data_IF_300523463500
#
_entry.id   IF_300523463500
#
_cell.length_a   1.000
_cell.length_b   1.000
_cell.length_c   1.000
_cell.angle_alpha   90.00
_cell.angle_beta   90.00
_cell.angle_gamma   90.00
#
_symmetry.space_group_name_H-M   'P 1'
#
loop_
_entity.id
_entity.type
_entity.pdbx_description
1 polymer ?
#
# COMPACT_ATOMS: atom_id res chain seq x y z
N UNK A 1 -4.29 -22.85 19.49
CA UNK A 1 -2.68 -22.64 19.53
C UNK A 1 -2.55 -22.09 18.21
N UNK A 2 -2.05 -21.05 17.64
CA UNK A 2 -2.00 -20.16 16.48
C UNK A 2 -0.48 -20.10 16.68
N UNK A 3 0.28 -21.11 15.92
CA UNK A 3 1.31 -21.00 15.45
C UNK A 3 1.96 -19.44 14.68
N UNK A 4 2.89 -18.71 15.81
CA UNK A 4 3.12 -17.77 14.68
C UNK A 4 4.14 -18.43 13.52
N UNK A 5 4.30 -17.93 12.36
CA UNK A 5 5.52 -18.42 11.50
C UNK A 5 6.58 -16.80 12.15
N UNK A 6 7.14 -17.31 12.72
CA UNK A 6 7.76 -16.40 12.43
C UNK A 6 8.73 -16.85 11.38
N UNK A 7 8.66 -16.08 10.07
CA UNK A 7 9.68 -15.97 9.22
C UNK A 7 11.33 -15.68 9.60
N UNK A 8 12.01 -16.42 10.13
CA UNK A 8 13.20 -15.88 10.01
C UNK A 8 13.90 -15.91 8.94
N UNK A 9 13.50 -14.87 8.26
CA UNK A 9 14.57 -14.96 6.79
C UNK A 9 16.00 -15.24 7.06
N UNK A 10 16.75 -15.07 8.07
CA UNK A 10 18.15 -15.49 8.24
C UNK A 10 18.22 -17.18 8.16
N UNK A 11 17.68 -17.44 6.98
CA UNK A 11 18.38 -18.75 6.29
C UNK A 11 19.29 -18.41 5.84
N UNK A 12 21.03 -19.42 5.55
CA UNK A 12 21.77 -19.54 5.21
C UNK A 12 21.80 -19.16 3.54
N UNK A 13 20.77 -18.60 3.09
CA UNK A 13 21.13 -18.29 1.59
C UNK A 13 21.04 -16.59 1.64
N UNK A 14 20.09 -16.42 2.00
CA UNK A 14 20.50 -14.54 2.12
C UNK A 14 20.48 -13.90 3.38
N UNK A 15 21.28 -13.06 3.80
CA UNK A 15 20.86 -12.09 4.81
C UNK A 15 20.27 -10.60 4.30
N UNK A 16 19.00 -10.42 5.32
CA UNK A 16 18.57 -9.18 4.98
C UNK A 16 18.63 -7.67 6.48
N UNK A 17 19.29 -6.62 5.90
CA UNK A 17 19.55 -5.96 6.77
C UNK A 17 17.98 -4.62 6.97
N UNK A 18 16.92 -4.96 7.83
CA UNK A 18 16.05 -3.96 7.87
C UNK A 18 16.70 -2.08 8.40
N UNK A 19 16.43 -1.69 7.33
CA UNK A 19 17.10 0.10 7.90
C UNK A 19 15.57 0.25 8.73
N UNK A 20 15.68 0.14 10.31
CA UNK A 20 14.76 0.22 11.10
C UNK A 20 14.47 1.84 11.42
N UNK A 21 12.99 2.02 10.99
CA UNK A 21 12.25 3.55 10.74
C UNK A 21 10.95 3.68 11.85
N UNK A 22 10.64 4.40 11.91
CA UNK A 22 9.67 4.87 12.56
C UNK A 22 7.93 4.67 11.93
N UNK A 23 7.15 3.70 12.38
CA UNK A 23 5.95 2.98 11.79
C UNK A 23 5.06 4.10 11.55
N UNK A 24 5.30 5.54 11.99
CA UNK A 24 4.35 7.08 11.96
C UNK A 24 5.27 8.11 11.00
N UNK A 25 6.25 7.58 10.26
CA UNK A 25 7.28 8.13 8.88
C UNK A 25 7.35 7.53 7.97
N UNK A 26 7.52 8.29 6.86
CA UNK A 26 7.97 7.66 5.44
C UNK A 26 9.16 7.42 5.93
N UNK A 27 10.64 6.60 4.91
CA UNK A 27 11.54 6.30 5.10
C UNK A 27 12.55 7.22 4.35
N UNK A 28 13.71 7.56 5.09
CA UNK A 28 14.46 8.84 4.63
C UNK A 28 14.72 8.56 3.31
N UNK A 29 15.14 9.44 2.37
CA UNK A 29 16.12 8.70 1.25
C UNK A 29 17.48 8.92 1.84
N UNK A 30 18.03 10.35 2.13
CA UNK A 30 19.32 9.90 2.67
C UNK A 30 19.46 9.08 3.59
N UNK A 31 18.60 8.53 4.65
CA UNK A 31 19.54 7.13 5.15
C UNK A 31 19.73 5.98 4.58
N UNK A 32 18.89 6.16 3.32
CA UNK A 32 19.30 4.76 2.42
C UNK A 32 20.73 5.34 1.56
N UNK A 33 20.89 6.32 1.29
CA UNK A 33 22.34 6.71 0.64
C UNK A 33 23.04 6.19 1.69
N UNK A 34 23.01 6.95 3.28
CA UNK A 34 23.68 6.97 4.11
C UNK A 34 24.47 5.10 3.98
N UNK A 35 23.70 4.29 4.32
CA UNK A 35 23.85 2.84 4.29
C UNK A 35 24.70 2.33 3.24
N UNK A 36 24.04 2.62 1.88
CA UNK A 36 24.65 2.43 0.72
C UNK A 36 26.09 2.94 0.68
N UNK A 37 26.34 4.22 0.84
CA UNK A 37 27.59 4.94 0.65
C UNK A 37 28.35 3.77 2.28
N UNK A 38 27.85 3.46 3.12
CA UNK A 38 28.67 2.86 4.10
C UNK A 38 28.99 1.11 3.46
N UNK A 39 28.41 0.69 2.59
CA UNK A 39 28.89 -0.42 2.44
C UNK A 39 29.76 -0.47 0.96
N UNK A 40 31.05 -0.12 1.52
CA UNK A 40 32.26 -0.36 0.45
C UNK A 40 32.36 -1.99 -0.09
N UNK A 41 32.09 -2.88 -0.05
CA UNK A 41 32.47 -3.99 -0.74
C UNK A 41 31.36 -4.31 -1.56
N UNK A 42 30.24 -3.92 -1.61
CA UNK A 42 29.25 -3.98 -2.54
C UNK A 42 28.09 -5.07 -2.38
N UNK A 43 28.21 -5.46 -1.07
CA UNK A 43 27.23 -6.25 -0.45
C UNK A 43 25.73 -6.49 -0.43
N UNK A 44 25.29 -5.25 -0.06
CA UNK A 44 24.21 -5.13 -0.67
C UNK A 44 23.82 -4.94 -2.02
N UNK A 45 22.87 -6.16 -2.50
CA UNK A 45 22.89 -6.72 -3.79
C UNK A 45 21.07 -5.66 -4.42
N UNK A 46 20.20 -5.76 -2.98
CA UNK A 46 19.32 -4.81 -3.68
C UNK A 46 18.54 -4.04 -2.06
N UNK A 47 17.64 -3.15 -2.48
CA UNK A 47 17.21 -2.30 -1.71
C UNK A 47 15.55 -2.46 -2.10
N UNK A 48 14.97 -3.27 -0.59
CA UNK A 48 13.28 -3.59 -1.10
C UNK A 48 12.52 -2.15 -0.39
N UNK A 49 11.51 -2.16 -0.76
CA UNK A 49 10.95 -0.92 -0.68
C UNK A 49 9.41 -0.70 -0.17
N UNK A 50 8.07 -1.06 0.34
CA UNK A 50 7.35 -0.62 -0.12
C UNK A 50 7.00 1.04 -0.57
N UNK A 51 6.28 1.12 -1.38
CA UNK A 51 5.72 2.51 -1.87
C UNK A 51 4.73 2.84 -0.88
N UNK A 52 3.61 1.95 -0.78
CA UNK A 52 2.66 2.17 0.13
C UNK A 52 2.87 0.88 1.29
N UNK A 53 2.85 1.26 2.85
CA UNK A 53 2.80 0.07 3.69
C UNK A 53 1.90 -0.06 4.26
N UNK A 54 0.60 -0.81 4.21
CA UNK A 54 -0.46 -1.05 4.27
C UNK A 54 -0.81 -0.96 5.87
N UNK A 55 0.33 -1.28 6.47
CA UNK A 55 0.10 -1.58 8.11
C UNK A 55 0.13 -0.19 8.67
N UNK A 56 0.69 0.71 8.20
CA UNK A 56 1.09 2.58 8.74
C UNK A 56 0.12 2.90 7.97
N UNK A 57 -0.37 2.95 7.16
CA UNK A 57 -0.35 3.91 6.29
C UNK A 57 0.18 4.94 5.48
N UNK A 58 1.61 4.67 5.50
CA UNK A 58 2.41 5.52 4.91
C UNK A 58 3.32 5.61 3.03
N UNK A 59 3.09 6.62 2.61
CA UNK A 59 3.65 6.48 1.51
C UNK A 59 5.49 7.03 1.49
N UNK A 60 6.27 6.07 0.82
CA UNK A 60 7.56 6.25 1.06
C UNK A 60 7.87 7.26 -0.47
N UNK A 61 8.50 7.51 -0.66
CA UNK A 61 8.63 8.68 -2.11
C UNK A 61 10.07 8.33 -3.22
N UNK A 62 9.63 6.92 -3.93
CA UNK A 62 10.40 6.58 -3.95
C UNK A 62 11.18 7.12 -5.58
N UNK A 63 10.60 8.06 -5.79
CA UNK A 63 11.49 8.93 -6.73
C UNK A 63 12.79 9.37 -5.90
N UNK A 64 13.00 9.78 -4.96
CA UNK A 64 13.49 10.48 -3.95
C UNK A 64 14.93 9.47 -3.27
N UNK A 65 14.13 8.15 -3.07
CA UNK A 65 15.00 6.77 -2.92
C UNK A 65 15.85 6.61 -4.12
N UNK A 66 15.05 6.62 -5.09
CA UNK A 66 15.77 6.35 -6.35
C UNK A 66 17.40 7.56 -6.79
N UNK A 67 17.01 8.52 -6.16
CA UNK A 67 17.72 9.25 -6.60
C UNK A 67 18.88 9.55 -5.56
N UNK A 68 18.60 8.82 -4.29
CA UNK A 68 19.73 9.07 -3.38
C UNK A 68 20.61 7.72 -3.50
N UNK A 69 20.05 6.32 -4.01
CA UNK A 69 20.25 4.67 -4.39
C UNK A 69 21.39 6.07 -6.15
N UNK A 70 21.65 6.67 -6.68
CA UNK A 70 21.87 6.89 -7.84
C UNK A 70 23.44 7.78 -7.23
N UNK A 71 22.77 8.84 -5.94
CA UNK A 71 23.94 9.96 -5.68
C UNK A 71 24.97 8.80 -4.79
N UNK A 72 24.42 7.65 -4.49
CA UNK A 72 25.28 6.49 -3.69
C UNK A 72 26.23 6.24 -4.68
N UNK A 73 25.71 6.06 -5.66
CA UNK A 73 26.91 5.40 -6.93
C UNK A 73 27.09 3.87 -6.18
N UNK A 74 25.78 3.59 -5.97
CA UNK A 74 25.92 2.00 -5.85
C UNK A 74 25.02 0.78 -6.52
N UNK A 75 25.17 -0.63 -7.06
CA UNK A 75 25.00 -1.21 -7.70
C UNK A 75 24.04 -2.03 -7.31
N UNK A 76 23.55 -1.59 -6.26
CA UNK A 76 21.94 -2.62 -5.50
C UNK A 76 20.79 -2.38 -6.50
N UNK A 77 19.93 -2.86 -6.84
CA UNK A 77 18.64 -3.37 -7.73
C UNK A 77 17.79 -2.43 -6.62
N UNK A 78 17.09 -1.20 -7.00
CA UNK A 78 15.89 -0.66 -6.27
C UNK A 78 14.66 -1.61 -6.68
N UNK A 79 13.93 -2.54 -5.76
CA UNK A 79 12.89 -3.26 -5.76
C UNK A 79 11.87 -2.77 -5.12
N UNK A 80 10.54 -2.64 -6.04
CA UNK A 80 9.36 -1.72 -4.73
C UNK A 80 7.93 -2.38 -4.81
N UNK A 81 7.80 -2.98 -4.04
CA UNK A 81 6.14 -3.29 -3.82
C UNK A 81 5.06 -2.35 -3.92
N UNK A 82 4.49 -2.23 -5.00
CA UNK A 82 3.20 -1.18 -5.71
C UNK A 82 2.09 -2.22 -5.12
N UNK A 83 1.80 -3.43 -4.55
CA UNK A 83 0.67 -3.73 -3.96
C UNK A 83 -0.64 -2.93 -3.78
N UNK A 84 0.01 -1.53 -2.91
CA UNK A 84 -1.21 -1.14 -2.37
C UNK A 84 -1.38 0.52 -3.18
N UNK A 85 -0.36 0.63 -3.96
CA UNK A 85 -0.52 1.96 -5.02
C UNK A 85 -0.80 1.72 -6.07
N UNK A 86 -0.53 0.60 -6.88
CA UNK A 86 -0.54 0.58 -8.36
C UNK A 86 -1.85 0.74 -8.83
N UNK A 87 -2.33 1.69 -9.12
CA UNK A 87 -4.12 1.77 -9.53
C UNK A 87 -4.71 2.89 -8.58
N UNK A 88 -3.53 3.46 -7.44
CA UNK A 88 -4.19 4.22 -6.89
C UNK A 88 -3.56 5.07 -6.58
N UNK A 89 -2.13 5.71 -6.89
CA UNK A 89 -1.56 6.89 -7.13
C UNK A 89 -0.71 6.57 -8.25
N UNK A 90 -0.19 7.68 -8.70
CA UNK A 90 1.40 7.79 -9.83
C UNK A 90 2.37 6.36 -9.24
N UNK A 91 2.57 5.57 -10.26
CA UNK A 91 4.21 4.79 -10.20
C UNK A 91 4.66 5.19 -11.29
N UNK A 92 6.33 5.61 -11.44
CA UNK A 92 6.77 5.78 -12.66
C UNK A 92 8.25 5.37 -12.92
N UNK A 93 8.20 3.74 -13.06
CA UNK A 93 8.75 2.74 -12.63
C UNK A 93 10.34 3.59 -13.01
N UNK A 94 10.39 3.64 -14.84
CA UNK A 94 11.85 3.89 -15.09
C UNK A 94 11.89 5.73 -14.69
N UNK A 95 11.23 6.37 -14.65
CA UNK A 95 12.15 7.99 -14.41
C UNK A 95 12.01 8.03 -13.13
N UNK A 96 11.61 7.07 -11.82
CA UNK A 96 12.12 6.79 -10.87
C UNK A 96 13.55 5.87 -10.39
N UNK A 97 14.03 5.10 -11.79
CA UNK A 97 15.15 4.61 -11.65
C UNK A 97 14.73 3.25 -11.13
N UNK A 98 13.68 2.60 -10.90
CA UNK A 98 12.87 0.97 -10.25
C UNK A 98 13.62 -0.17 -11.25
N UNK A 99 14.05 -0.88 -10.41
CA UNK A 99 14.51 -2.40 -11.28
C UNK A 99 13.79 -2.83 -11.22
N UNK A 100 13.26 -3.33 -10.44
CA UNK A 100 11.79 -3.94 -10.03
C UNK A 100 10.72 -3.75 -9.90
N UNK A 101 9.96 -3.94 -9.86
CA UNK A 101 8.50 -3.24 -9.12
C UNK A 101 7.32 -4.82 -8.97
N UNK A 102 6.46 -4.45 -8.40
CA UNK A 102 5.76 -5.84 -7.83
C UNK A 102 4.24 -4.91 -7.23
N UNK A 103 3.63 -6.33 -7.90
CA UNK A 103 1.81 -6.13 -7.34
C UNK A 103 0.90 -6.91 -7.41
N UNK A 104 -0.21 -6.87 -6.72
CA UNK A 104 -1.43 -7.89 -6.84
C UNK A 104 -2.53 -7.49 -7.60
N UNK A 105 -3.36 -7.82 -7.95
CA UNK A 105 -4.87 -7.90 -8.56
C UNK A 105 -5.93 -6.96 -7.88
N UNK A 106 -5.60 -7.52 -6.32
CA UNK A 106 -7.01 -7.63 -5.35
C UNK A 106 -6.67 -6.15 -4.34
N UNK A 107 -6.06 -4.94 -5.28
CA UNK A 107 -5.88 -4.03 -4.49
C UNK A 107 -6.70 -3.16 -5.94
N UNK A 108 -6.16 -1.43 -6.35
CA UNK A 108 -6.08 -0.73 -6.73
C UNK A 108 -6.27 -1.33 -8.37
N UNK A 109 -6.16 -2.68 -8.36
CA UNK A 109 -5.97 -3.28 -9.85
C UNK A 109 -7.72 -3.85 -10.20
N UNK A 110 -8.53 -3.82 -8.98
CA UNK A 110 -10.03 -4.28 -8.71
C UNK A 110 -10.19 -5.30 -9.33
N UNK A 111 -9.41 -6.56 -9.07
CA UNK A 111 -9.65 -7.71 -9.57
C UNK A 111 -9.52 -8.82 -8.12
N UNK A 112 -10.57 -9.55 -8.22
CA UNK A 112 -10.23 -10.58 -7.17
C UNK A 112 -8.40 -11.27 -6.88
N UNK A 113 -7.91 -11.74 -5.86
CA UNK A 113 -6.57 -11.70 -5.19
C UNK A 113 -6.71 -13.13 -6.31
N UNK A 114 -5.66 -13.60 -6.90
CA UNK A 114 -4.98 -15.00 -7.50
C UNK A 114 -3.95 -14.41 -8.67
N UNK A 115 -4.05 -12.65 -9.31
CA UNK A 115 -2.53 -12.67 -10.07
C UNK A 115 -1.46 -12.04 -9.59
N UNK A 116 -0.94 -12.03 -9.88
CA UNK A 116 0.56 -11.08 -9.19
C UNK A 116 1.13 -10.53 -10.56
N UNK A 117 1.42 -9.34 -10.51
CA UNK A 117 2.54 -8.79 -11.86
C UNK A 117 3.48 -8.52 -11.53
N UNK A 118 4.73 -8.37 -12.36
CA UNK A 118 5.96 -8.05 -11.80
C UNK A 118 6.42 -7.56 -12.86
N UNK A 119 7.58 -6.20 -13.10
CA UNK A 119 7.46 -5.90 -14.00
C UNK A 119 9.25 -5.77 -13.92
N UNK A 120 10.10 -6.15 -14.75
CA UNK A 120 11.85 -5.76 -14.63
C UNK A 120 12.54 -4.98 -15.84
N UNK A 121 13.59 -4.04 -15.53
CA UNK A 121 14.00 -3.41 -16.39
C UNK A 121 14.98 -4.18 -17.13
N UNK A 122 15.76 -4.03 -18.20
CA UNK A 122 17.05 -4.91 -18.73
C UNK A 122 18.69 -4.58 -17.74
N UNK A 123 18.74 -3.94 -16.72
CA UNK A 123 19.55 -3.87 -15.67
C UNK A 123 19.06 -5.14 -14.75
N UNK A 124 17.95 -5.25 -13.99
CA UNK A 124 17.14 -6.38 -13.62
C UNK A 124 17.24 -7.69 -13.83
N UNK A 125 16.95 -7.80 -15.33
CA UNK A 125 17.29 -8.70 -16.21
C UNK A 125 18.74 -9.61 -16.40
N UNK A 126 19.58 -8.57 -16.48
CA UNK A 126 20.95 -8.97 -16.71
C UNK A 126 21.36 -9.42 -15.08
N UNK A 127 21.08 -9.14 -13.80
CA UNK A 127 21.50 -9.86 -12.85
C UNK A 127 20.87 -11.05 -12.59
N UNK A 128 19.85 -10.76 -12.80
CA UNK A 128 19.30 -12.53 -13.39
C UNK A 128 19.66 -13.78 -13.57
N UNK A 129 20.52 -13.41 -14.63
CA UNK A 129 21.20 -14.58 -15.27
C UNK A 129 21.93 -15.17 -14.86
N UNK A 130 22.91 -14.23 -13.53
CA UNK A 130 23.77 -14.69 -12.55
C UNK A 130 23.33 -15.25 -11.23
N UNK A 131 21.60 -14.98 -10.95
CA UNK A 131 21.71 -15.57 -9.99
C UNK A 131 21.18 -17.16 -9.72
N UNK A 132 21.72 -17.54 -8.18
CA UNK A 132 21.89 -18.46 -7.79
C UNK A 132 21.33 -19.79 -7.22
N UNK A 133 20.35 -18.70 -7.01
CA UNK A 133 19.29 -19.36 -6.41
C UNK A 133 18.13 -19.44 -7.45
N UNK A 134 17.40 -20.28 -8.26
CA UNK A 134 16.41 -20.32 -9.40
C UNK A 134 15.75 -21.45 -8.55
N UNK A 135 14.29 -21.23 -8.94
CA UNK A 135 13.03 -22.11 -8.62
C UNK A 135 11.97 -22.17 -9.67
N UNK A 136 11.84 -22.96 -10.57
CA UNK A 136 10.99 -23.02 -11.54
C UNK A 136 9.57 -22.40 -11.79
N UNK A 137 9.03 -22.29 -10.14
CA UNK A 137 7.68 -21.26 -10.32
C UNK A 137 8.10 -19.71 -10.19
N UNK A 138 9.37 -19.53 -9.57
CA UNK A 138 9.71 -17.94 -9.46
C UNK A 138 10.88 -17.60 -10.54
N UNK A 139 11.29 -18.48 -11.62
CA UNK A 139 12.25 -18.25 -12.56
C UNK A 139 11.92 -17.63 -13.81
N UNK A 140 12.14 -16.00 -13.91
CA UNK A 140 11.74 -15.40 -15.06
C UNK A 140 11.90 -16.19 -16.23
N UNK A 141 13.42 -16.61 -16.42
CA UNK A 141 13.31 -17.58 -17.79
C UNK A 141 12.36 -18.79 -18.42
N UNK A 142 12.29 -19.47 -17.17
CA UNK A 142 11.01 -20.62 -17.30
C UNK A 142 9.46 -19.59 -17.76
N UNK A 143 9.36 -18.39 -17.69
CA UNK A 143 8.43 -17.21 -17.91
C UNK A 143 8.32 -16.99 -19.33
N UNK A 144 9.56 -17.08 -19.86
CA UNK A 144 9.44 -16.29 -21.19
C UNK A 144 9.48 -16.58 -22.25
N UNK A 145 9.19 -18.35 -22.45
CA UNK A 145 9.20 -18.81 -23.65
C UNK A 145 7.52 -19.03 -24.09
N UNK A 146 7.84 -19.70 -25.55
CA UNK A 146 7.16 -18.91 -26.38
C UNK A 146 5.77 -19.43 -26.09
N UNK A 147 5.61 -20.73 -25.26
CA UNK A 147 4.04 -21.37 -24.85
C UNK A 147 3.54 -20.24 -24.03
N UNK A 148 2.19 -20.87 -24.23
CA UNK A 148 1.33 -19.48 -22.76
C UNK A 148 1.06 -20.15 -21.63
N UNK A 149 1.48 -21.08 -21.68
CA UNK A 149 1.07 -21.79 -20.17
C UNK A 149 2.09 -22.11 -19.50
N UNK A 150 3.39 -21.60 -19.78
CA UNK A 150 4.34 -21.08 -19.73
C UNK A 150 4.73 -19.66 -18.77
N UNK A 151 4.17 -18.50 -19.39
CA UNK A 151 3.91 -17.43 -18.61
C UNK A 151 3.05 -17.70 -17.00
N UNK A 152 2.03 -18.86 -17.43
CA UNK A 152 1.33 -18.58 -15.92
C UNK A 152 2.06 -20.37 -15.09
N UNK A 153 2.63 -20.92 -15.34
CA UNK A 153 3.70 -22.32 -14.90
C UNK A 153 2.93 -23.05 -14.86
N UNK A 154 1.44 -23.40 -16.01
CA UNK A 154 0.59 -24.39 -16.29
C UNK A 154 -0.21 -23.24 -16.91
N UNK A 155 -1.91 -23.76 -16.16
CA UNK A 155 -2.69 -23.44 -16.90
C UNK A 155 -3.45 -22.11 -16.47
N UNK A 156 -3.35 -21.19 -17.62
CA UNK A 156 -4.14 -19.96 -16.49
C UNK A 156 -5.39 -19.48 -16.17
N UNK A 157 -5.14 -18.76 -14.95
CA UNK A 157 -6.29 -18.43 -14.14
C UNK A 157 -7.46 -17.60 -15.66
N UNK A 158 -8.15 -18.27 -16.26
CA UNK A 158 -8.53 -17.66 -17.12
C UNK A 158 -10.07 -16.39 -16.66
N UNK A 159 -10.67 -16.99 -15.67
CA UNK A 159 -11.59 -15.84 -15.19
C UNK A 159 -11.04 -14.79 -14.28
N UNK A 160 -9.74 -15.08 -13.66
CA UNK A 160 -9.17 -13.69 -13.08
C UNK A 160 -8.52 -12.73 -14.40
N UNK A 161 -7.95 -13.27 -15.41
CA UNK A 161 -8.00 -12.64 -16.82
C UNK A 161 -8.82 -11.71 -17.37
N UNK A 162 -9.97 -12.82 -17.59
CA UNK A 162 -11.71 -12.16 -18.02
C UNK A 162 -11.62 -10.55 -17.17
N UNK A 163 -11.73 -11.07 -15.69
CA UNK A 163 -11.95 -9.92 -14.86
C UNK A 163 -10.79 -8.84 -14.44
N UNK A 164 -9.29 -9.00 -15.19
CA UNK A 164 -8.46 -7.94 -14.90
C UNK A 164 -8.57 -7.17 -16.12
N UNK A 165 -8.75 -7.58 -17.20
CA UNK A 165 -9.02 -6.72 -18.98
C UNK A 165 -10.80 -6.15 -18.80
N UNK A 166 -11.55 -6.58 -17.71
CA UNK A 166 -12.47 -5.21 -17.84
C UNK A 166 -12.23 -4.39 -16.64
N UNK A 167 -11.79 -4.73 -15.43
CA UNK A 167 -11.18 -3.85 -14.73
C UNK A 167 -10.13 -2.85 -15.38
N UNK A 168 -8.75 -3.25 -16.00
CA UNK A 168 -8.38 -2.09 -16.96
C UNK A 168 -9.18 -1.54 -18.28
N UNK A 169 -10.14 -1.97 -18.82
CA UNK A 169 -11.72 -1.02 -19.58
C UNK A 169 -11.66 -0.55 -18.76
N UNK A 170 -12.34 -0.33 -17.52
CA UNK A 170 -12.76 0.87 -16.30
C UNK A 170 -11.74 1.97 -16.28
N UNK A 171 -10.07 1.45 -16.03
CA UNK A 171 -9.10 2.56 -15.73
C UNK A 171 -8.98 3.48 -17.31
N UNK A 172 -8.82 2.98 -18.10
CA UNK A 172 -9.00 3.32 -19.52
C UNK A 172 -10.48 4.50 -20.07
N UNK A 173 -11.14 3.73 -19.30
CA UNK A 173 -12.47 4.72 -19.90
C UNK A 173 -12.14 6.23 -19.21
N UNK A 174 -12.31 5.51 -17.75
CA UNK A 174 -11.61 6.95 -16.44
C UNK A 174 -10.55 7.39 -17.17
N UNK A 175 -9.97 6.98 -17.57
CA UNK A 175 -8.60 8.03 -17.57
C UNK A 175 -7.51 7.95 -16.32
N UNK A 176 -6.47 7.35 -16.26
CA UNK A 176 -5.64 7.53 -15.20
C UNK A 176 -5.55 8.75 -14.10
N UNK A 177 -5.10 9.79 -14.75
CA UNK A 177 -5.02 11.03 -14.03
C UNK A 177 -6.69 11.61 -13.22
N UNK A 178 -7.49 10.91 -14.19
CA UNK A 178 -9.02 11.17 -13.05
C UNK A 178 -9.10 9.88 -11.90
N UNK A 179 -8.54 8.43 -12.39
CA UNK A 179 -8.59 7.32 -11.37
C UNK A 179 -7.77 8.18 -9.97
N UNK A 180 -6.40 8.52 -10.24
CA UNK A 180 -5.65 9.30 -9.27
C UNK A 180 -6.59 10.26 -8.53
N UNK A 181 -6.98 11.68 -8.90
CA UNK A 181 -7.64 12.09 -8.40
C UNK A 181 -8.96 11.59 -7.70
N UNK A 182 -9.47 10.84 -7.80
CA UNK A 182 -10.27 10.27 -7.71
C UNK A 182 -10.19 9.61 -6.41
N UNK A 183 -9.32 8.44 -6.23
CA UNK A 183 -8.77 8.08 -5.27
C UNK A 183 -8.04 9.23 -3.89
N UNK A 184 -7.64 10.28 -4.50
CA UNK A 184 -6.81 11.18 -3.67
C UNK A 184 -8.23 12.06 -2.74
N UNK A 185 -9.48 12.31 -3.76
CA UNK A 185 -10.39 13.21 -3.13
C UNK A 185 -11.39 12.15 -1.97
N UNK A 186 -11.08 10.91 -2.09
CA UNK A 186 -11.48 10.06 -1.30
C UNK A 186 -10.68 10.03 -0.25
N UNK A 187 -10.07 10.09 -0.34
CA UNK A 187 -8.56 9.72 0.39
C UNK A 187 -9.04 11.09 1.63
N UNK A 188 -8.59 12.07 0.91
CA UNK A 188 -8.63 13.43 1.85
C UNK A 188 -10.46 13.46 2.41
N UNK A 189 -11.40 13.33 1.42
CA UNK A 189 -12.70 13.14 2.50
C UNK A 189 -12.64 12.37 3.78
N UNK A 190 -12.01 11.50 3.50
CA UNK A 190 -11.69 10.33 4.93
C UNK A 190 -10.62 10.97 6.01
N UNK A 191 -9.55 11.63 5.70
CA UNK A 191 -8.98 12.40 6.44
C UNK A 191 -9.31 13.65 7.09
N UNK A 192 -10.56 13.99 6.36
CA UNK A 192 -11.46 15.51 6.73
C UNK A 192 -11.89 14.63 8.34
N UNK A 193 -12.85 13.64 7.81
CA UNK A 193 -13.68 12.81 9.24
C UNK A 193 -12.31 13.04 10.06
N UNK A 194 -11.31 11.90 9.62
CA UNK A 194 -10.55 11.38 10.94
C UNK A 194 -10.07 12.84 11.70
N UNK A 195 -9.55 13.98 11.46
CA UNK A 195 -9.38 15.51 11.56
C UNK A 195 -9.90 15.80 12.63
N UNK A 196 -11.82 15.80 12.60
CA UNK A 196 -12.11 16.68 12.98
C UNK A 196 -12.54 15.42 14.43
N UNK A 197 -12.59 13.84 14.12
CA UNK A 197 -12.71 12.83 15.47
C UNK A 197 -11.63 13.18 16.44
N UNK A 198 -10.36 13.65 15.48
CA UNK A 198 -8.98 13.56 16.36
C UNK A 198 -9.44 14.51 17.98
N UNK A 199 -9.83 15.61 17.57
CA UNK A 199 -9.98 16.78 18.31
C UNK A 199 -10.48 16.07 20.18
N UNK A 200 -11.25 14.64 19.96
CA UNK A 200 -11.80 13.94 21.16
C UNK A 200 -10.30 13.38 21.63
N UNK A 201 -8.76 13.62 21.05
CA UNK A 201 -7.96 13.06 21.42
C UNK A 201 -8.11 11.24 21.82
N UNK A 202 -9.16 10.25 21.33
CA UNK A 202 -9.11 9.40 21.64
C UNK A 202 -8.57 8.35 20.03
N UNK A 203 -8.88 9.25 18.83
CA UNK A 203 -9.03 8.98 18.16
C UNK A 203 -7.61 9.80 17.11
N UNK A 204 -6.95 9.28 16.30
CA UNK A 204 -5.71 9.83 15.46
C UNK A 204 -5.72 9.51 14.19
N UNK A 205 -4.37 9.85 13.53
CA UNK A 205 -3.59 9.42 12.44
C UNK A 205 -2.46 8.43 13.02
N UNK A 206 -2.28 7.62 12.67
CA UNK A 206 -0.95 6.72 12.69
C UNK A 206 0.01 7.91 11.96
N UNK A 207 0.31 8.25 10.55
CA UNK A 207 0.96 8.94 10.16
C UNK A 207 0.89 10.60 10.29
N UNK A 208 1.93 10.97 10.90
CA UNK A 208 1.98 12.47 11.36
C UNK A 208 2.19 13.38 10.29
N UNK A 209 2.58 12.97 9.16
CA UNK A 209 3.31 14.31 8.19
C UNK A 209 1.91 13.99 7.03
N UNK A 210 0.83 15.20 7.07
CA UNK A 210 0.15 14.71 6.03
C UNK A 210 0.05 14.34 4.43
N UNK A 211 1.53 14.37 3.99
CA UNK A 211 2.00 14.37 2.73
C UNK A 211 2.58 12.89 2.82
N UNK A 212 3.10 12.22 3.74
CA UNK A 212 3.04 11.07 3.75
C UNK A 212 2.15 9.64 3.80
N UNK A 213 0.79 10.41 3.96
CA UNK A 213 -0.54 10.10 4.45
C UNK A 213 -0.93 9.10 2.97
N UNK A 214 -1.18 8.03 2.74
CA UNK A 214 -1.31 6.99 1.75
C UNK A 214 -2.71 7.49 0.86
N UNK A 215 -3.13 7.47 -0.42
CA UNK A 215 -4.34 7.36 -1.42
C UNK A 215 -4.88 6.62 -1.52
N UNK A 216 -4.39 5.05 -0.45
CA UNK A 216 -5.19 3.96 -1.24
C UNK A 216 -5.61 3.26 0.27
N UNK A 217 -5.16 4.05 1.87
CA UNK A 217 -5.63 3.68 2.71
C UNK A 217 -5.09 4.49 3.84
N UNK A 218 -6.15 4.80 5.02
CA UNK A 218 -6.14 5.81 6.00
C UNK A 218 -6.25 4.46 7.41
N UNK A 219 -4.62 4.73 7.83
CA UNK A 219 -4.36 3.70 9.47
C UNK A 219 -5.38 5.08 10.49
N UNK A 220 -6.25 4.49 11.08
CA UNK A 220 -6.69 5.34 12.64
C UNK A 220 -6.08 4.77 13.69
N UNK A 221 -5.57 5.53 14.67
CA UNK A 221 -4.68 4.90 15.58
C UNK A 221 -6.23 5.44 16.74
N UNK A 222 -6.84 4.28 18.08
CA UNK A 222 -7.78 4.52 19.00
C UNK A 222 -6.64 4.70 20.17
N UNK A 223 -6.71 5.25 20.63
CA UNK A 223 -6.12 5.92 21.99
C UNK A 223 -6.62 5.51 23.05
N UNK A 224 -6.08 4.65 24.42
CA UNK A 224 -6.80 4.56 25.05
C UNK A 224 -8.18 3.30 25.10
N UNK A 225 -8.31 3.12 24.03
CA UNK A 225 -9.71 2.29 23.82
C UNK A 225 -9.36 1.34 23.08
N UNK A 226 -10.50 0.67 22.95
CA UNK A 226 -10.15 -0.89 21.69
C UNK A 226 -10.73 -0.51 20.48
N UNK A 227 -9.62 -0.21 19.36
CA UNK A 227 -10.31 -0.08 17.98
C UNK A 227 -11.00 -1.66 17.31
N UNK A 228 -10.57 -2.52 18.22
CA UNK A 228 -11.60 -3.68 18.08
C UNK A 228 -12.97 -3.60 18.00
N UNK A 229 -13.34 -3.00 18.86
CA UNK A 229 -15.08 -2.66 19.59
C UNK A 229 -15.37 -2.11 18.46
N UNK A 230 -15.06 -1.04 17.62
CA UNK A 230 -15.52 -0.06 16.89
C UNK A 230 -15.72 -0.99 15.65
N UNK A 231 -14.59 -1.87 15.14
CA UNK A 231 -14.63 -2.95 13.71
C UNK A 231 -16.09 -3.99 13.99
N UNK A 232 -15.85 -4.14 15.61
CA UNK A 232 -17.32 -5.34 15.70
C UNK A 232 -18.59 -4.27 15.99
N UNK A 233 -18.96 -3.15 16.52
CA UNK A 233 -19.99 -2.94 15.87
C UNK A 233 -20.09 -2.37 14.43
N UNK A 234 -18.80 -1.87 13.47
CA UNK A 234 -19.12 -1.44 12.37
C UNK A 234 -19.52 -3.00 11.60
N UNK A 235 -19.02 -4.04 11.45
CA UNK A 235 -19.20 -5.21 10.97
C UNK A 235 -20.58 -5.85 11.43
N UNK A 236 -20.90 -5.96 13.20
CA UNK A 236 -22.35 -6.85 13.60
C UNK A 236 -23.66 -5.92 13.55
N UNK A 237 -23.41 -4.25 13.10
CA UNK A 237 -24.37 -3.38 13.75
C UNK A 237 -24.82 -3.14 12.52
N UNK A 238 -23.86 -2.63 11.64
CA UNK A 238 -23.68 -1.93 10.29
C UNK A 238 -23.41 -2.92 9.20
N UNK A 239 -22.73 -3.77 9.15
CA UNK A 239 -22.61 -4.72 7.60
C UNK A 239 -21.06 -4.47 7.42
N UNK A 240 -20.84 -3.46 8.02
CA UNK A 240 -19.49 -2.62 7.20
C UNK A 240 -18.13 -3.18 8.05
N UNK A 241 -17.48 -3.68 7.45
CA UNK A 241 -16.19 -4.00 7.50
C UNK A 241 -14.92 -3.13 7.44
N UNK A 242 -13.96 -2.90 8.51
CA UNK A 242 -12.97 -2.09 8.75
C UNK A 242 -11.81 -2.99 8.76
N UNK A 243 -10.50 -2.81 8.21
CA UNK A 243 -9.76 -3.64 8.16
C UNK A 243 -9.06 -3.48 10.00
N UNK A 244 -8.31 -4.70 10.31
CA UNK A 244 -7.65 -4.05 11.59
C UNK A 244 -6.12 -3.93 11.66
N UNK A 245 -5.63 -3.22 12.44
CA UNK A 245 -4.17 -2.77 12.43
C UNK A 245 -3.84 -4.16 12.64
N UNK A 246 -2.28 -3.89 11.75
CA UNK A 246 -1.34 -5.25 11.68
C UNK A 246 -0.05 -4.89 12.19
N UNK A 247 0.68 -5.70 12.54
CA UNK A 247 1.81 -5.90 13.19
C UNK A 247 1.90 -5.14 14.13
N UNK A 248 2.74 -4.40 14.50
CA UNK A 248 2.84 -3.31 15.67
C UNK A 248 1.39 -2.25 16.57
N UNK A 249 0.88 -2.28 14.99
CA UNK A 249 -0.73 -1.91 15.23
C UNK A 249 -1.59 -2.25 15.69
N UNK A 250 -1.72 -3.61 15.33
CA UNK A 250 -2.46 -4.39 16.17
C UNK A 250 -2.79 -4.47 17.78
N UNK A 251 -4.24 -4.14 17.66
CA UNK A 251 -5.13 -3.87 18.84
C UNK A 251 -4.63 -2.02 19.11
N UNK A 252 -4.46 -1.23 17.77
CA UNK A 252 -4.23 0.18 18.74
C UNK A 252 -4.76 0.82 17.91
N UNK A 253 -4.87 0.12 16.25
CA UNK A 253 -5.85 0.76 15.67
C UNK A 253 -6.58 0.29 14.77
N UNK A 254 -7.65 0.87 13.76
CA UNK A 254 -8.44 0.42 12.56
C UNK A 254 -8.16 1.00 11.13
N UNK A 255 -8.47 0.54 9.77
CA UNK A 255 -8.02 1.05 8.87
C UNK A 255 -9.34 0.98 7.66
N UNK A 256 -9.30 1.98 7.19
CA UNK A 256 -10.11 2.83 6.37
C UNK A 256 -9.58 2.30 4.82
N UNK A 257 -10.08 1.22 3.87
CA UNK A 257 -9.20 1.35 2.48
C UNK A 257 -10.10 2.45 1.72
N UNK A 258 -9.85 2.77 0.62
CA UNK A 258 -10.39 3.89 0.05
C UNK A 258 -9.76 3.43 -1.64
N UNK A 259 -9.62 2.20 -1.89
CA UNK A 259 -8.75 2.34 -3.14
C UNK A 259 -9.62 1.01 -4.12
N UNK A 260 -9.22 0.90 -5.27
CA UNK A 260 -10.38 0.25 -6.40
C UNK A 260 -11.42 1.42 -6.75
N UNK A 261 -12.38 0.37 -7.14
CA UNK A 261 -13.47 0.97 -7.61
C UNK A 261 -14.62 1.61 -6.43
N UNK A 262 -14.21 2.43 -5.74
CA UNK A 262 -15.42 2.84 -4.54
C UNK A 262 -15.35 4.48 -5.49
N UNK A 263 -16.41 5.11 -4.50
CA UNK A 263 -17.15 6.13 -4.83
C UNK A 263 -17.23 6.84 -3.61
N UNK A 264 -17.82 8.01 -3.97
CA UNK A 264 -18.09 9.13 -2.68
C UNK A 264 -19.61 8.18 -1.86
N UNK A 265 -20.96 8.04 -1.84
CA UNK A 265 -21.61 6.95 -1.46
C UNK A 265 -20.69 5.92 -0.06
N UNK A 266 -20.09 4.81 -1.34
CA UNK A 266 -19.10 4.05 -0.42
C UNK A 266 -18.40 4.87 0.83
N UNK A 267 -17.88 5.50 0.62
CA UNK A 267 -16.63 6.16 1.89
C UNK A 267 -18.08 6.88 2.60
N UNK A 268 -18.48 7.87 2.17
CA UNK A 268 -19.72 8.53 3.02
C UNK A 268 -20.26 8.02 4.14
N UNK A 269 -20.79 6.66 3.29
CA UNK A 269 -21.53 5.55 4.65
C UNK A 269 -20.48 4.95 5.21
N UNK A 270 -19.38 4.59 4.96
CA UNK A 270 -18.28 3.70 5.62
C UNK A 270 -17.90 4.89 7.21
N UNK A 271 -17.90 6.35 6.48
CA UNK A 271 -17.56 7.56 7.82
C UNK A 271 -18.85 7.20 8.77
N UNK A 272 -19.75 7.62 8.45
CA UNK A 272 -21.21 7.19 9.09
C UNK A 272 -21.05 6.18 9.74
N UNK A 273 -21.03 5.15 9.76
CA UNK A 273 -20.97 3.93 10.11
C UNK A 273 -19.93 4.02 11.46
N UNK A 274 -19.00 4.39 11.12
CA UNK A 274 -17.38 4.84 11.95
C UNK A 274 -18.18 6.35 13.44
N UNK A 275 -18.55 6.84 12.74
CA UNK A 275 -18.90 8.09 13.91
C UNK A 275 -19.71 7.46 14.54
N UNK A 276 -21.27 6.70 14.36
CA UNK A 276 -22.03 6.38 15.03
C UNK A 276 -21.29 5.48 15.88
N UNK A 277 -20.58 4.10 15.46
CA UNK A 277 -19.84 3.35 16.51
C UNK A 277 -18.98 4.04 17.44
N UNK A 278 -18.29 5.34 17.27
CA UNK A 278 -17.55 6.12 18.10
C UNK A 278 -18.82 6.85 19.10
N UNK A 279 -19.65 7.18 18.84
CA UNK A 279 -20.51 7.67 20.02
C UNK A 279 -21.31 6.66 20.54
N UNK A 280 -22.01 5.33 19.82
CA UNK A 280 -22.27 4.36 20.63
C UNK A 280 -21.22 3.18 21.62
N UNK A 281 -20.17 3.29 21.29
CA UNK A 281 -19.25 2.71 22.29
C UNK A 281 -18.83 4.33 23.90
N UNK A 282 -19.00 5.51 23.67
CA UNK A 282 -18.96 6.41 24.16
C UNK A 282 -17.13 6.74 24.09
N UNK A 283 -16.46 6.76 22.91
CA UNK A 283 -15.15 6.87 22.33
C UNK A 283 -15.52 8.42 22.32
N UNK A 284 -14.56 8.90 23.00
CA UNK A 284 -14.39 10.94 22.64
C UNK A 284 -14.02 10.86 21.85
N UNK A 285 -14.26 11.91 20.93
CA UNK A 285 -14.33 12.42 19.32
C UNK A 285 -15.01 13.47 18.69
N UNK A 286 -14.29 14.60 17.99
CA UNK A 286 -14.90 15.59 17.89
C UNK A 286 -16.02 15.28 16.63
N UNK A 287 -17.22 16.00 17.15
CA UNK A 287 -18.42 15.98 16.47
C UNK A 287 -18.69 16.64 14.28
N UNK A 288 -19.11 15.85 13.91
CA UNK A 288 -19.82 16.51 12.28
C UNK A 288 -18.19 16.13 11.57
N UNK A 289 -17.54 14.77 11.76
CA UNK A 289 -16.05 14.39 10.88
C UNK A 289 -16.87 13.86 9.55
N UNK A 290 -18.14 13.24 9.09
CA UNK A 290 -19.22 13.21 8.44
C UNK A 290 -19.23 14.16 7.43
N UNK A 291 -19.67 15.61 8.12
CA UNK A 291 -20.31 17.07 7.37
C UNK A 291 -19.20 17.09 7.23
N UNK A 292 -17.87 17.26 7.63
CA UNK A 292 -17.05 18.16 7.03
C UNK A 292 -15.87 16.94 5.88
N UNK A 293 -16.67 15.65 5.87
CA UNK A 293 -16.14 15.32 4.92
C UNK A 293 -17.20 15.10 3.32
N UNK A 294 -18.68 15.63 3.87
CA UNK A 294 -19.38 16.76 2.96
C UNK A 294 -19.01 17.73 2.10
N UNK A 295 -18.82 18.59 2.64
CA UNK A 295 -18.10 20.12 2.85
C UNK A 295 -17.04 19.80 1.85
N UNK A 296 -15.94 18.75 1.98
CA UNK A 296 -14.90 18.47 1.23
C UNK A 296 -15.05 18.36 -0.08
N UNK A 297 -15.75 17.03 -0.39
CA UNK A 297 -16.30 16.58 -1.90
C UNK A 297 -17.21 17.63 -2.47
N UNK A 298 -18.08 18.19 -1.65
CA UNK A 298 -19.18 19.36 -2.25
C UNK A 298 -17.98 20.44 -2.94
N UNK A 299 -17.23 20.87 -2.41
CA UNK A 299 -16.08 21.62 -2.56
C UNK A 299 -15.25 21.17 -4.32
N UNK A 300 -14.91 20.30 -3.50
CA UNK A 300 -14.58 19.91 -5.42
C UNK A 300 -14.58 19.15 -6.35
N UNK A 301 -16.29 18.97 -6.31
CA UNK A 301 -16.92 18.29 -7.30
C UNK A 301 -17.17 19.88 -8.05
N UNK A 302 -17.68 21.00 -7.44
CA UNK A 302 -17.19 22.57 -8.33
C UNK A 302 -16.63 22.84 -9.13
N UNK A 303 -15.19 22.30 -9.28
CA UNK A 303 -13.93 23.00 -9.11
C UNK A 303 -13.94 22.10 -10.69
#
# INVERSE_FOLDING_TARGET
RHTRFKCDWSSDVCSSDLLKGDMRRAVRPAEVEARLRADKEGTIKAVLVAQIDTASGVVNDIEAIGKAMKAARHDALLMVDAVASLGCMPFEMDKWGVDVAMSGSQKGMMTPPGLSFVAANDRAREVHKTAGLRTPYWDWTDREGDLHYQKYAGTPPEHLLFGLRAALDLFFEEGMPNVFRRHRLLAEAVRRAVGVWSEGQAIGFNIIEPHERADSITCVTVNGRDPEAVRDYANKKCGVILGHGIGELSGKAFRVAHMGHVNAPMILGTLGVIETALGALDIPHGKGGVQAAIDWLSAEVQA
#
